data_IF_356927259832
#
_entry.id   IF_356927259832
#
_cell.length_a   1.000
_cell.length_b   1.000
_cell.length_c   1.000
_cell.angle_alpha   90.00
_cell.angle_beta   90.00
_cell.angle_gamma   90.00
#
_symmetry.space_group_name_H-M   'P 1'
#
loop_
_entity.id
_entity.type
_entity.pdbx_description
1 polymer ?
#
# COMPACT_ATOMS: atom_id res chain seq x y z
N UNK A 1 -19.88 -19.15 -1.56
CA UNK A 1 -19.61 -17.80 -0.89
C UNK A 1 -19.39 -17.70 0.62
N UNK A 2 -18.60 -16.93 1.05
CA UNK A 2 -18.09 -17.20 2.43
C UNK A 2 -18.51 -15.99 3.05
N UNK A 3 -18.40 -16.36 4.71
CA UNK A 3 -19.00 -15.51 5.63
C UNK A 3 -18.20 -14.14 5.51
N UNK A 4 -17.30 -13.92 5.01
CA UNK A 4 -16.39 -12.64 4.80
C UNK A 4 -17.84 -11.45 4.37
N UNK A 5 -17.98 -12.37 3.11
CA UNK A 5 -18.31 -11.39 1.98
C UNK A 5 -20.15 -10.70 2.43
N UNK A 6 -20.78 -11.73 3.49
CA UNK A 6 -21.88 -11.56 3.60
C UNK A 6 -21.66 -10.60 4.85
N UNK A 7 -20.80 -10.08 5.28
CA UNK A 7 -20.45 -8.78 6.41
C UNK A 7 -20.18 -7.72 6.06
N UNK A 8 -19.29 -7.93 4.34
CA UNK A 8 -19.31 -6.86 4.01
C UNK A 8 -20.05 -6.46 3.31
N UNK A 9 -20.51 -4.82 3.62
CA UNK A 9 -21.78 -4.64 3.01
C UNK A 9 -20.82 -3.52 2.17
N UNK A 10 -21.33 -2.86 0.66
CA UNK A 10 -21.08 -2.52 -0.37
C UNK A 10 -20.83 -0.78 0.44
N UNK A 11 -19.53 -0.13 0.08
CA UNK A 11 -18.72 0.99 0.80
C UNK A 11 -19.16 1.93 -0.66
N UNK A 12 -20.01 3.58 -0.46
CA UNK A 12 -20.44 4.11 -1.86
C UNK A 12 -19.82 5.22 -0.86
N UNK A 13 -19.56 5.80 -1.71
CA UNK A 13 -19.31 7.22 -1.45
C UNK A 13 -20.34 8.46 -2.56
N UNK A 14 -20.96 9.34 -1.60
CA UNK A 14 -21.57 10.18 -2.90
C UNK A 14 -22.74 9.38 -3.85
N UNK A 15 -23.06 8.86 -3.18
CA UNK A 15 -24.03 7.27 -4.02
C UNK A 15 -23.09 6.96 -5.03
N UNK A 16 -22.23 6.64 -5.11
CA UNK A 16 -21.36 5.73 -5.69
C UNK A 16 -20.76 4.37 -5.22
N UNK A 17 -21.02 3.19 -5.83
CA UNK A 17 -20.43 2.49 -4.76
C UNK A 17 -18.68 2.28 -4.89
N UNK A 18 -17.88 2.16 -4.16
CA UNK A 18 -16.13 2.63 -3.74
C UNK A 18 -16.18 0.48 -4.23
N UNK A 19 -15.01 0.47 -5.19
CA UNK A 19 -14.73 -0.66 -5.45
C UNK A 19 -13.55 -0.57 -5.95
N UNK A 20 -12.59 -1.66 -5.04
CA UNK A 20 -11.31 -2.18 -5.14
C UNK A 20 -10.68 -2.37 -6.37
N UNK A 21 -11.47 -3.01 -7.36
CA UNK A 21 -11.55 -3.73 -7.93
C UNK A 21 -11.36 -3.14 -9.12
N UNK A 22 -11.58 -1.52 -9.05
CA UNK A 22 -11.01 -0.45 -10.04
C UNK A 22 -9.37 -0.02 -10.05
N UNK A 23 -8.48 -0.56 -9.02
CA UNK A 23 -7.74 0.01 -9.07
C UNK A 23 -6.94 -0.88 -10.10
N UNK A 24 -6.34 -0.37 -10.98
CA UNK A 24 -5.84 -1.13 -12.31
C UNK A 24 -3.99 -0.92 -12.19
N UNK A 25 -3.84 0.39 -12.36
CA UNK A 25 -3.06 1.20 -12.52
C UNK A 25 -1.98 1.84 -11.54
N UNK A 26 -2.68 2.34 -10.88
CA UNK A 26 -1.44 2.75 -9.12
C UNK A 26 -0.72 1.50 -8.83
N UNK A 27 0.66 1.87 -8.44
CA UNK A 27 0.95 1.03 -7.77
C UNK A 27 1.28 1.05 -6.08
N UNK A 28 0.78 -0.24 -5.80
CA UNK A 28 0.62 -0.70 -4.38
C UNK A 28 2.05 -1.00 -3.30
N UNK A 29 2.38 0.25 -2.78
CA UNK A 29 3.01 -0.56 -1.81
C UNK A 29 2.45 -0.54 0.23
N UNK A 30 2.69 -1.70 0.60
CA UNK A 30 2.49 -2.11 1.83
C UNK A 30 3.11 -2.43 3.29
N UNK A 31 3.17 -1.46 3.75
CA UNK A 31 4.27 -1.77 4.87
C UNK A 31 3.70 -2.27 6.13
N UNK A 32 4.49 -2.76 7.11
CA UNK A 32 3.86 -3.48 8.53
C UNK A 32 5.02 -3.41 9.01
N UNK A 33 5.21 -2.87 10.60
CA UNK A 33 6.04 -2.79 11.22
C UNK A 33 5.79 -4.40 11.86
N UNK A 34 7.25 -5.12 12.08
CA UNK A 34 7.08 -6.79 12.85
C UNK A 34 6.43 -6.55 14.21
N UNK A 35 6.69 -5.58 14.84
CA UNK A 35 6.22 -4.88 16.64
C UNK A 35 5.03 -4.66 16.50
N UNK A 36 4.14 -4.02 15.58
CA UNK A 36 3.47 -3.05 15.70
C UNK A 36 2.19 -4.04 16.51
N UNK A 37 1.79 -3.12 17.67
CA UNK A 37 1.00 -3.97 18.57
C UNK A 37 -0.43 -2.86 17.82
N UNK A 38 -0.33 -2.10 17.56
CA UNK A 38 -1.67 -1.34 16.94
C UNK A 38 -2.30 -2.03 15.96
N UNK A 39 -1.13 -2.01 14.55
CA UNK A 39 -1.45 -3.05 13.52
C UNK A 39 -1.06 -4.26 13.16
N UNK A 40 -1.46 -5.22 13.95
CA UNK A 40 -0.38 -6.66 13.79
C UNK A 40 -0.41 -7.02 11.97
N UNK A 41 0.52 -7.84 11.95
CA UNK A 41 0.91 -8.70 11.11
C UNK A 41 -0.17 -9.29 10.24
N UNK A 42 -0.02 -8.62 9.18
CA UNK A 42 -1.18 -9.00 7.87
C UNK A 42 -2.31 -8.12 7.32
N UNK A 43 -2.61 -7.19 8.95
CA UNK A 43 -3.66 -6.61 8.29
C UNK A 43 -3.32 -5.56 7.39
N UNK A 44 -2.27 -5.00 7.24
CA UNK A 44 -2.28 -3.67 5.79
C UNK A 44 -2.03 -5.13 4.78
N UNK A 45 -1.52 -5.89 4.54
CA UNK A 45 -1.06 -6.89 3.20
C UNK A 45 -2.19 -7.17 2.84
N UNK A 46 -3.32 -7.25 3.53
CA UNK A 46 -4.23 -7.74 3.20
C UNK A 46 -5.26 -7.27 2.39
N UNK A 47 -4.23 -5.64 2.64
CA UNK A 47 -4.92 -4.80 0.84
C UNK A 47 -4.39 -5.16 -0.30
N UNK A 48 -3.25 -6.23 -0.66
CA UNK A 48 -2.89 -6.76 -1.64
C UNK A 48 -4.58 -7.77 -2.35
N UNK A 49 -4.94 -7.94 -1.23
CA UNK A 49 -5.82 -9.69 -1.75
C UNK A 49 -6.99 -8.82 -2.34
N UNK A 50 -7.38 -7.44 -1.65
CA UNK A 50 -8.51 -6.28 -2.00
C UNK A 50 -8.29 -5.61 -3.54
N UNK A 51 -6.99 -5.94 -4.21
CA UNK A 51 -6.80 -4.97 -5.16
C UNK A 51 -6.60 -5.81 -6.51
N UNK A 52 -7.55 -7.04 -6.70
CA UNK A 52 -7.39 -7.82 -7.70
C UNK A 52 -7.21 -7.88 -8.96
N UNK A 53 -7.07 -6.66 -9.69
CA UNK A 53 -7.04 -6.38 -11.04
C UNK A 53 -5.91 -5.49 -11.35
N UNK A 54 -4.70 -5.09 -9.81
CA UNK A 54 -3.90 -4.90 -10.22
C UNK A 54 -2.38 -5.80 -10.22
N UNK A 55 -1.94 -5.40 -11.53
CA UNK A 55 -0.95 -6.79 -11.87
C UNK A 55 0.37 -6.74 -10.61
N UNK A 56 0.93 -8.13 -10.02
CA UNK A 56 1.61 -8.15 -8.93
C UNK A 56 2.73 -7.45 -8.88
N UNK A 57 3.25 -7.34 -10.56
CA UNK A 57 4.49 -6.40 -10.35
C UNK A 57 4.36 -5.05 -9.70
N UNK A 58 3.11 -4.47 -9.89
CA UNK A 58 2.60 -3.10 -8.99
C UNK A 58 2.56 -3.06 -7.37
N UNK A 59 2.74 -4.12 -7.11
CA UNK A 59 2.39 -4.51 -5.70
C UNK A 59 4.00 -5.22 -4.90
N UNK A 60 3.55 -4.46 -3.84
CA UNK A 60 4.79 -4.64 -2.99
C UNK A 60 3.86 -4.84 -1.11
N UNK A 61 4.88 -5.71 -0.62
CA UNK A 61 4.57 -5.72 0.74
C UNK A 61 5.69 -6.06 1.20
N UNK A 62 6.20 -5.05 2.86
CA UNK A 62 7.94 -5.05 3.30
C UNK A 62 6.90 -4.97 4.49
N UNK A 63 7.53 -6.37 4.76
CA UNK A 63 7.25 -6.31 7.06
C UNK A 63 8.77 -5.30 7.18
N UNK A 64 8.61 -4.60 7.89
CA UNK A 64 9.82 -3.64 8.43
C UNK A 64 10.14 -4.64 10.08
N UNK A 65 11.35 -4.78 10.06
CA UNK A 65 11.99 -5.68 11.00
C UNK A 65 12.19 -4.52 12.42
N UNK A 66 11.52 -4.90 13.42
CA UNK A 66 11.74 -4.72 14.70
C UNK A 66 11.01 -3.33 14.84
N UNK A 67 10.25 -3.08 13.78
CA UNK A 67 9.76 -2.14 13.95
C UNK A 67 8.16 -1.92 14.82
N UNK A 68 7.97 -0.81 15.58
CA UNK A 68 6.79 -0.61 16.41
C UNK A 68 6.00 0.05 15.26
N UNK A 69 4.55 0.32 15.61
CA UNK A 69 3.94 1.38 14.82
C UNK A 69 4.20 2.37 14.24
N UNK A 70 4.66 3.70 15.53
CA UNK A 70 5.27 4.94 15.57
C UNK A 70 6.55 4.55 14.45
N UNK A 71 7.40 3.65 14.63
CA UNK A 71 8.75 3.35 14.17
C UNK A 71 8.86 3.47 12.41
N UNK A 72 7.47 2.95 11.81
CA UNK A 72 7.38 2.77 10.76
C UNK A 72 7.44 4.10 10.08
N UNK A 73 7.16 5.93 10.85
CA UNK A 73 6.74 6.55 9.81
C UNK A 73 7.82 7.65 10.25
N UNK A 74 9.12 7.07 11.45
CA UNK A 74 10.33 8.28 12.04
C UNK A 74 11.30 7.61 12.57
N UNK A 75 12.38 8.21 12.85
CA UNK A 75 13.29 7.51 13.39
C UNK A 75 14.36 6.99 12.69
N UNK A 76 15.31 6.12 13.13
CA UNK A 76 15.94 5.15 12.72
C UNK A 76 15.75 3.86 12.00
N UNK A 77 14.71 3.47 11.97
CA UNK A 77 13.88 2.39 11.28
C UNK A 77 13.26 3.18 10.06
N UNK A 78 12.57 4.31 10.15
CA UNK A 78 12.13 4.87 8.89
C UNK A 78 13.74 5.56 8.23
N UNK A 79 14.55 5.82 8.45
CA UNK A 79 15.90 6.36 7.85
C UNK A 79 16.24 5.21 7.18
N UNK A 80 16.88 4.21 8.01
CA UNK A 80 17.64 3.30 7.54
C UNK A 80 17.45 2.23 7.03
N UNK A 81 15.57 1.94 7.14
CA UNK A 81 15.44 0.74 6.57
C UNK A 81 13.78 1.01 5.93
N UNK A 82 13.42 1.90 6.02
CA UNK A 82 11.59 2.33 5.36
C UNK A 82 11.78 3.07 4.42
N UNK A 83 12.27 4.41 4.28
CA UNK A 83 12.51 5.30 3.40
C UNK A 83 13.24 4.66 2.21
N UNK A 84 14.36 4.26 2.10
CA UNK A 84 15.03 3.70 0.54
C UNK A 84 14.09 3.20 0.13
N UNK A 85 13.24 2.15 0.58
CA UNK A 85 11.96 0.88 0.14
C UNK A 85 11.11 1.97 -0.38
N UNK A 86 10.91 2.71 0.12
CA UNK A 86 9.81 3.55 -0.22
C UNK A 86 10.26 4.83 -1.57
N UNK A 87 11.23 5.55 -1.60
CA UNK A 87 12.09 6.15 -2.83
C UNK A 87 12.03 4.92 -3.99
N UNK A 88 12.70 3.90 -3.78
CA UNK A 88 13.23 2.86 -4.62
C UNK A 88 11.45 2.67 -5.35
N UNK A 89 10.08 2.26 -4.67
CA UNK A 89 9.11 2.52 -5.47
C UNK A 89 8.55 3.19 -5.97
N UNK A 90 8.55 4.48 -5.36
CA UNK A 90 8.54 5.31 -6.42
C UNK A 90 8.94 5.82 -7.42
N UNK A 91 10.45 5.56 -7.35
CA UNK A 91 11.36 5.78 -8.70
C UNK A 91 10.66 4.99 -9.49
N UNK A 92 10.41 3.50 -9.32
CA UNK A 92 9.90 2.36 -10.04
C UNK A 92 9.01 2.94 -11.18
N UNK A 93 7.83 3.56 -10.36
CA UNK A 93 6.87 3.97 -11.31
C UNK A 93 7.03 5.55 -11.46
N UNK A 94 7.89 6.12 -11.51
CA UNK A 94 7.89 7.40 -11.16
C UNK A 94 7.83 7.69 -13.42
N UNK A 95 6.82 8.80 -13.36
CA UNK A 95 6.91 8.98 -14.91
C UNK A 95 8.25 9.80 -15.18
N UNK A 96 8.33 9.48 -16.85
CA UNK A 96 9.21 10.38 -17.07
C UNK A 96 9.43 11.88 -16.90
N UNK A 97 10.43 12.37 -16.43
CA UNK A 97 10.48 14.22 -15.76
C UNK A 97 10.30 14.38 -17.44
N UNK A 98 10.98 14.54 -18.32
CA UNK A 98 10.55 15.16 -19.99
C UNK A 98 8.87 15.45 -20.18
N UNK A 99 8.22 14.67 -19.48
CA UNK A 99 6.64 14.74 -19.37
C UNK A 99 6.33 15.53 -18.61
N UNK A 100 6.51 15.77 -17.74
CA UNK A 100 6.61 16.65 -16.44
C UNK A 100 6.75 17.89 -17.01
N UNK A 101 8.21 17.96 -16.86
CA UNK A 101 8.60 19.77 -17.82
C UNK A 101 7.65 19.88 -18.79
N UNK A 102 7.28 19.14 -19.61
CA UNK A 102 6.50 19.93 -20.98
C UNK A 102 5.26 20.51 -20.51
N UNK A 103 4.67 19.95 -18.97
CA UNK A 103 3.72 21.12 -18.62
C UNK A 103 3.90 22.00 -17.74
N UNK A 104 4.57 22.08 -17.10
CA UNK A 104 5.39 23.52 -17.18
C UNK A 104 6.37 24.70 -17.67
#
# INVERSE_FOLDING_TARGET
MTGVQTCALPISHRGKRVDLGDIRDTALLCIEGERDDISGIGQTKAALKLTPNLPEAMKHYFLAPEAGHYGIFNGSKWRDAIAPVVEQWIAKFERPRAKLKAVS
#
